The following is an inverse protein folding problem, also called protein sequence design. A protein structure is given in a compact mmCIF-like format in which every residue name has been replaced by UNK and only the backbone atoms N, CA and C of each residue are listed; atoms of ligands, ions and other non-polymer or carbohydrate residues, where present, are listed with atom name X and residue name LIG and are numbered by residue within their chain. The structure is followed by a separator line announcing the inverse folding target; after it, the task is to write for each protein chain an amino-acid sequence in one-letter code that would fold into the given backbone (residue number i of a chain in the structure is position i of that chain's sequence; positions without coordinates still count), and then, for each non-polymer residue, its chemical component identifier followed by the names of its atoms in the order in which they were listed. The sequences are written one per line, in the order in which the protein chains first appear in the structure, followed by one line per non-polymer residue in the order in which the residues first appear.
data_IF_996962162197
#
_entry.id   IF_996962162197
#
_cell.length_a   1.000
_cell.length_b   1.000
_cell.length_c   1.000
_cell.angle_alpha   90.00
_cell.angle_beta   90.00
_cell.angle_gamma   90.00
#
_symmetry.space_group_name_H-M   'P 1'
#
loop_
_entity.id
_entity.type
_entity.pdbx_description
1 polymer ?
#
# COMPACT_ATOMS: atom_id res chain seq x y z
N UNK A 1 17.60 11.50 24.06
CA UNK A 1 16.62 11.87 23.11
C UNK A 1 15.77 10.50 22.76
N UNK A 2 14.30 10.63 22.81
CA UNK A 2 13.47 9.68 22.56
C UNK A 2 13.55 8.77 21.35
N UNK A 3 13.51 7.70 21.46
CA UNK A 3 13.33 6.89 19.83
C UNK A 3 12.43 7.14 18.97
N UNK A 4 12.51 7.70 17.97
CA UNK A 4 11.57 7.72 16.71
C UNK A 4 10.67 6.19 16.89
N UNK A 5 9.25 6.58 16.81
CA UNK A 5 8.42 5.59 16.56
C UNK A 5 8.79 5.22 15.61
N UNK A 6 8.63 3.48 15.31
CA UNK A 6 9.02 3.31 13.43
C UNK A 6 7.41 2.51 13.54
N UNK A 7 6.83 3.02 12.00
CA UNK A 7 5.45 2.65 11.76
C UNK A 7 5.80 1.60 10.63
N UNK A 8 5.22 0.58 10.42
CA UNK A 8 4.95 -0.48 9.51
C UNK A 8 3.47 -0.41 8.88
N UNK A 9 3.61 0.29 7.52
CA UNK A 9 1.77 0.28 6.66
C UNK A 9 2.02 -0.97 6.24
N UNK A 10 1.17 -2.11 6.16
CA UNK A 10 0.96 -3.32 5.20
C UNK A 10 -0.41 -3.49 5.38
N UNK A 11 -0.73 -3.01 3.55
CA UNK A 11 -2.25 -3.09 3.01
C UNK A 11 -2.33 -4.24 1.94
N UNK A 12 -3.65 -4.71 1.78
CA UNK A 12 -3.93 -5.14 0.73
C UNK A 12 -4.76 -4.29 0.02
N UNK A 13 -5.00 -4.17 -1.66
CA UNK A 13 -5.79 -3.27 -2.06
C UNK A 13 -6.33 -3.78 -3.51
N UNK A 14 -7.43 -4.61 -3.56
CA UNK A 14 -7.60 -4.79 -5.18
C UNK A 14 -7.60 -3.68 -6.30
N UNK A 15 -8.70 -2.88 -5.84
CA UNK A 15 -8.91 -1.91 -6.97
C UNK A 15 -8.61 -0.05 -6.31
N UNK A 16 -7.84 -0.56 -5.09
CA UNK A 16 -7.38 0.98 -4.57
C UNK A 16 -7.58 1.54 -3.35
N UNK A 17 -8.82 1.37 -3.25
CA UNK A 17 -9.27 2.24 -1.72
C UNK A 17 -8.59 2.03 -0.64
N UNK A 18 -8.26 0.62 -0.34
CA UNK A 18 -6.99 0.51 1.05
C UNK A 18 -5.94 1.01 0.42
N UNK A 19 -5.20 1.39 -0.89
CA UNK A 19 -3.90 1.94 -1.08
C UNK A 19 -4.40 3.30 -0.74
N UNK A 20 -5.34 4.17 -0.71
CA UNK A 20 -5.24 5.07 -0.42
C UNK A 20 -5.49 5.67 0.97
N UNK A 21 -6.44 4.83 1.71
CA UNK A 21 -6.37 4.58 2.86
C UNK A 21 -4.84 5.00 4.01
N UNK A 22 -3.97 3.68 3.25
CA UNK A 22 -3.01 2.98 3.33
C UNK A 22 -1.84 4.61 3.14
N UNK A 23 -1.63 5.51 2.31
CA UNK A 23 -1.25 6.47 1.86
C UNK A 23 -1.56 7.64 3.24
N UNK A 24 -2.85 7.94 3.28
CA UNK A 24 -3.22 8.85 4.29
C UNK A 24 -3.05 8.27 5.85
N UNK A 25 -2.82 7.11 6.58
CA UNK A 25 -2.02 6.98 7.27
C UNK A 25 -0.99 7.24 7.30
N UNK A 26 0.37 6.60 6.12
CA UNK A 26 1.64 7.08 6.56
C UNK A 26 1.84 8.73 6.21
N UNK A 27 0.84 9.38 5.50
CA UNK A 27 0.71 11.07 5.76
C UNK A 27 0.77 11.08 7.20
N UNK A 28 0.16 10.71 8.24
CA UNK A 28 -0.24 11.28 9.42
C UNK A 28 0.67 10.87 10.31
N UNK A 29 0.78 9.27 10.33
CA UNK A 29 2.18 8.57 10.87
C UNK A 29 3.69 9.59 10.94
N UNK A 30 3.79 10.10 9.70
CA UNK A 30 4.89 11.17 9.33
C UNK A 30 4.76 12.31 10.20
N UNK A 31 3.55 12.92 10.04
CA UNK A 31 3.19 14.54 10.43
C UNK A 31 3.65 14.23 12.29
N UNK A 32 3.37 12.89 12.79
CA UNK A 32 3.08 12.73 13.93
C UNK A 32 5.18 12.55 14.54
N UNK A 33 5.31 12.60 13.64
CA UNK A 33 7.27 12.89 13.42
C UNK A 33 7.86 10.57 13.36
N UNK A 34 7.17 10.15 13.28
CA UNK A 34 7.18 8.58 13.26
C UNK A 34 8.09 8.16 11.86
N UNK A 35 8.89 7.53 12.01
CA UNK A 35 9.72 6.74 10.62
C UNK A 35 8.92 5.35 10.32
N UNK A 36 8.38 5.81 8.23
CA UNK A 36 6.73 4.99 8.41
C UNK A 36 7.65 4.25 6.97
N UNK A 37 7.55 3.13 6.97
CA UNK A 37 7.31 2.20 5.75
C UNK A 37 5.60 2.11 5.00
N UNK A 38 5.86 1.90 3.88
CA UNK A 38 4.54 1.53 3.18
C UNK A 38 5.14 0.00 2.38
N UNK A 39 4.06 -0.67 2.52
CA UNK A 39 4.31 -2.18 2.17
C UNK A 39 3.25 -3.08 1.46
N UNK A 40 2.73 -2.87 0.59
CA UNK A 40 1.84 -4.09 -0.40
C UNK A 40 1.95 -5.53 -0.21
N UNK A 41 1.04 -6.21 0.46
CA UNK A 41 0.70 -7.28 0.25
C UNK A 41 0.69 -7.91 -1.23
N UNK A 42 1.71 -9.18 -1.48
CA UNK A 42 1.26 -9.37 -3.08
C UNK A 42 0.35 -9.85 -2.90
N UNK A 43 -0.28 -9.89 -4.15
CA UNK A 43 -1.24 -10.36 -4.91
C UNK A 43 -0.93 -11.82 -5.65
N UNK A 44 -2.10 -12.33 -5.27
CA UNK A 44 -2.15 -13.83 -5.20
C UNK A 44 -3.17 -14.24 -6.84
N UNK A 45 -4.28 -13.64 -6.67
CA UNK A 45 -5.02 -13.67 -8.03
C UNK A 45 -4.52 -13.84 -9.37
N UNK A 46 -4.67 -14.78 -10.10
CA UNK A 46 -4.63 -14.63 -11.34
C UNK A 46 -4.30 -13.70 -12.62
N UNK A 47 -3.59 -13.75 -13.44
CA UNK A 47 -3.36 -12.54 -14.36
C UNK A 47 -4.51 -12.33 -15.50
N UNK A 48 -5.79 -13.37 -15.08
CA UNK A 48 -6.81 -13.60 -16.28
C UNK A 48 -7.89 -12.77 -15.36
N UNK A 49 -7.93 -12.82 -13.64
CA UNK A 49 -8.76 -12.25 -12.82
C UNK A 49 -8.68 -10.91 -12.62
N UNK A 50 -7.18 -10.61 -12.55
CA UNK A 50 -6.88 -8.91 -12.48
C UNK A 50 -7.46 -8.38 -13.72
N UNK A 51 -6.92 -8.77 -14.75
CA UNK A 51 -7.22 -7.99 -16.22
C UNK A 51 -8.95 -8.01 -16.76
N UNK A 52 -9.43 -8.88 -16.28
CA UNK A 52 -11.05 -9.09 -16.10
C UNK A 52 -11.11 -7.90 -15.43
N UNK A 53 -11.00 -7.28 -14.84
CA UNK A 53 -11.22 -6.20 -14.02
C UNK A 53 -10.54 -5.02 -13.81
N UNK A 54 -10.83 -3.45 -14.56
CA UNK A 54 -10.51 -2.46 -15.36
C UNK A 54 -9.36 -1.70 -14.03
N UNK A 55 -10.33 -1.92 -12.76
CA UNK A 55 -10.15 -1.00 -12.03
C UNK A 55 -9.00 -1.85 -10.92
N UNK A 56 -8.71 -3.13 -11.32
CA UNK A 56 -7.80 -4.10 -10.48
C UNK A 56 -6.56 -3.93 -11.32
N UNK A 57 -7.03 -4.18 -12.52
CA UNK A 57 -5.56 -4.05 -13.60
C UNK A 57 -4.65 -2.55 -13.58
N UNK A 58 -5.97 -1.55 -13.12
CA UNK A 58 -4.93 -0.34 -13.04
C UNK A 58 -4.64 0.46 -11.99
N UNK A 59 -5.00 -0.91 -10.39
CA UNK A 59 -4.32 -0.64 -9.42
C UNK A 59 -2.84 -1.19 -9.41
N UNK A 60 -2.66 -2.20 -10.19
CA UNK A 60 -1.94 -3.41 -10.14
C UNK A 60 -0.68 -2.41 -11.20
N UNK A 61 -1.09 -1.72 -12.06
CA UNK A 61 -0.15 -0.94 -12.32
C UNK A 61 0.69 0.56 -11.68
N UNK A 62 -0.48 1.20 -11.06
CA UNK A 62 -0.45 2.23 -10.49
C UNK A 62 0.64 2.11 -9.32
N UNK A 63 0.61 0.54 -8.73
CA UNK A 63 1.45 0.04 -7.50
C UNK A 63 2.16 -1.08 -7.82
N UNK A 64 2.80 -1.23 -9.40
CA UNK A 64 4.00 -1.87 -9.59
C UNK A 64 5.53 -1.58 -9.00
N UNK A 65 5.90 -0.25 -8.26
CA UNK A 65 6.54 0.15 -7.81
C UNK A 65 6.62 -0.19 -6.00
N UNK A 66 5.64 -0.26 -5.33
CA UNK A 66 5.28 -0.72 -4.01
C UNK A 66 5.80 -1.55 -3.42
N UNK A 67 7.06 -1.51 -2.85
CA UNK A 67 7.78 -2.93 -2.26
C UNK A 67 7.07 -3.55 -1.63
N UNK A 68 6.94 -4.89 -1.67
CA UNK A 68 5.70 -6.09 -0.96
C UNK A 68 6.53 -6.25 0.39
N UNK A 69 5.80 -6.69 1.20
CA UNK A 69 5.83 -6.76 2.83
C UNK A 69 6.53 -8.29 3.23
#
# INVERSE_FOLDING_TARGET
MAAQTKVAVIYYSATGTTYQLAQAVCEAAGDAGAEVRLRKVRELAPDEAIRSNSGWHAHQLETQDVPEA
#
